data_IF_407408924872
#
_entry.id   IF_407408924872
#
_cell.length_a   1.000
_cell.length_b   1.000
_cell.length_c   1.000
_cell.angle_alpha   90.00
_cell.angle_beta   90.00
_cell.angle_gamma   90.00
#
_symmetry.space_group_name_H-M   'P 1'
#
loop_
_entity.id
_entity.type
_entity.pdbx_description
1 polymer ?
#
# COMPACT_ATOMS: atom_id res chain seq x y z
N UNK A 1 4.33 -57.41 48.95
CA UNK A 1 2.55 -58.13 49.20
C UNK A 1 2.82 -56.86 50.64
N UNK A 2 1.23 -56.69 50.69
CA UNK A 2 -0.33 -57.06 49.95
C UNK A 2 -0.76 -55.93 49.48
N UNK A 3 -1.39 -55.93 48.50
CA UNK A 3 -2.71 -56.88 48.76
C UNK A 3 -3.86 -56.51 50.00
N UNK A 4 -5.13 -56.23 49.69
CA UNK A 4 -6.09 -56.69 48.79
C UNK A 4 -7.51 -55.11 49.26
N UNK A 5 -8.69 -55.13 48.53
CA UNK A 5 -9.70 -55.41 48.10
C UNK A 5 -10.38 -54.59 47.38
N UNK A 6 -10.49 -54.44 46.08
CA UNK A 6 -11.49 -55.71 45.13
C UNK A 6 -13.11 -55.26 45.07
N UNK A 7 -14.13 -55.09 44.51
CA UNK A 7 -14.94 -55.50 43.91
C UNK A 7 -15.20 -53.77 42.95
N UNK A 8 -15.29 -54.34 41.39
CA UNK A 8 -15.81 -55.46 40.74
C UNK A 8 -17.13 -55.41 39.69
N UNK A 9 -17.35 -55.46 39.12
CA UNK A 9 -18.13 -55.97 37.90
C UNK A 9 -18.03 -56.12 37.18
N UNK A 10 -17.81 -57.03 36.00
CA UNK A 10 -17.26 -57.38 34.88
C UNK A 10 -19.01 -57.52 33.96
N UNK A 11 -18.97 -57.47 32.31
CA UNK A 11 -19.53 -58.08 31.30
C UNK A 11 -19.02 -57.17 29.92
N UNK A 12 -19.13 -57.79 29.33
CA UNK A 12 -18.24 -59.06 28.51
C UNK A 12 -18.66 -58.93 26.90
N UNK A 13 -17.60 -60.04 26.34
CA UNK A 13 -17.93 -60.41 24.96
C UNK A 13 -17.65 -59.19 23.86
N UNK A 14 -16.50 -59.33 23.01
CA UNK A 14 -16.78 -59.45 21.22
C UNK A 14 -16.98 -60.48 21.20
N UNK A 15 -17.51 -61.42 19.43
CA UNK A 15 -16.94 -60.58 18.50
C UNK A 15 -18.20 -60.65 17.06
N UNK A 16 -17.73 -60.63 16.10
CA UNK A 16 -18.08 -60.93 14.81
C UNK A 16 -18.43 -59.94 13.83
N UNK A 17 -17.90 -59.01 12.50
CA UNK A 17 -18.10 -59.36 11.45
C UNK A 17 -19.79 -59.21 10.83
N UNK A 18 -20.07 -58.34 10.13
CA UNK A 18 -20.61 -57.97 8.68
C UNK A 18 -19.89 -57.26 8.05
N UNK A 19 -19.60 -57.53 6.37
CA UNK A 19 -20.26 -58.34 5.42
C UNK A 19 -21.17 -56.68 5.20
N UNK A 20 -20.68 -55.82 3.81
CA UNK A 20 -21.40 -55.29 2.79
C UNK A 20 -22.33 -54.44 2.58
N UNK A 21 -21.85 -53.50 2.14
CA UNK A 21 -22.51 -52.89 1.01
C UNK A 21 -23.59 -51.52 0.88
N UNK A 22 -23.53 -50.52 0.27
CA UNK A 22 -24.53 -49.65 -0.32
C UNK A 22 -24.90 -48.67 1.17
N UNK A 23 -24.06 -47.61 0.79
CA UNK A 23 -25.25 -45.96 0.10
C UNK A 23 -25.44 -45.02 0.98
N UNK A 24 -25.74 -43.82 0.55
CA UNK A 24 -26.56 -42.36 0.79
C UNK A 24 -26.43 -42.17 2.01
N UNK A 25 -24.91 -41.19 1.95
CA UNK A 25 -25.08 -39.71 2.72
C UNK A 25 -25.17 -38.92 1.63
N UNK A 26 -26.19 -38.12 1.64
CA UNK A 26 -25.96 -37.29 0.80
C UNK A 26 -25.91 -36.06 2.03
N UNK A 27 -24.58 -35.00 1.41
CA UNK A 27 -23.90 -34.07 1.77
C UNK A 27 -23.42 -33.06 1.07
N UNK A 28 -24.27 -31.60 1.42
CA UNK A 28 -23.94 -30.90 -0.16
C UNK A 28 -22.71 -30.31 0.08
N UNK A 29 -21.10 -30.73 -0.20
CA UNK A 29 -20.33 -30.45 -0.86
C UNK A 29 -20.55 -29.63 -2.35
N UNK A 30 -19.50 -28.19 -2.59
CA UNK A 30 -20.02 -27.77 -3.57
C UNK A 30 -19.03 -28.33 -4.42
N UNK A 31 -19.65 -28.54 -5.70
CA UNK A 31 -18.97 -29.60 -7.33
C UNK A 31 -18.08 -28.73 -7.49
N UNK A 32 -17.33 -28.26 -7.30
CA UNK A 32 -15.85 -27.70 -8.39
C UNK A 32 -15.93 -28.91 -9.28
N UNK A 33 -16.15 -28.17 -10.49
CA UNK A 33 -16.32 -29.09 -11.55
C UNK A 33 -15.29 -29.51 -11.62
N UNK A 34 -14.40 -30.77 -11.47
CA UNK A 34 -13.53 -31.65 -11.82
C UNK A 34 -13.81 -32.00 -13.24
N UNK A 35 -13.35 -30.65 -14.23
CA UNK A 35 -13.64 -30.87 -16.08
C UNK A 35 -11.81 -31.18 -15.69
N UNK A 36 -11.35 -33.07 -15.89
CA UNK A 36 -10.12 -33.24 -16.01
C UNK A 36 -9.56 -32.53 -17.38
N UNK A 37 -9.69 -31.22 -17.95
CA UNK A 37 -9.33 -31.08 -18.97
C UNK A 37 -7.69 -30.69 -18.62
N UNK A 38 -6.60 -30.76 -19.48
CA UNK A 38 -5.16 -31.02 -19.28
C UNK A 38 -4.57 -29.60 -19.27
N UNK A 39 -5.48 -28.88 -20.50
CA UNK A 39 -4.91 -27.74 -20.88
C UNK A 39 -5.21 -26.38 -20.10
N UNK A 40 -6.27 -26.73 -18.92
CA UNK A 40 -6.69 -25.77 -17.83
C UNK A 40 -5.24 -25.71 -16.59
N UNK A 41 -4.96 -26.84 -16.65
CA UNK A 41 -3.40 -27.01 -15.53
C UNK A 41 -2.40 -26.68 -16.15
N UNK A 42 -1.87 -26.31 -17.14
CA UNK A 42 -0.63 -25.62 -17.78
C UNK A 42 -0.65 -24.07 -17.49
N UNK A 43 -2.37 -23.49 -17.53
CA UNK A 43 -2.72 -22.01 -17.86
C UNK A 43 -2.21 -21.38 -16.42
N UNK A 44 -2.65 -22.21 -15.41
CA UNK A 44 -2.48 -21.54 -13.76
C UNK A 44 -1.26 -21.35 -13.65
N UNK A 45 -0.31 -22.66 -13.57
CA UNK A 45 1.28 -22.00 -13.22
C UNK A 45 1.90 -21.13 -13.98
N UNK A 46 1.66 -21.03 -14.91
CA UNK A 46 2.21 -19.68 -15.93
C UNK A 46 1.91 -18.04 -15.75
N UNK A 47 0.43 -18.13 -15.33
CA UNK A 47 -0.15 -17.14 -14.66
C UNK A 47 0.63 -16.25 -13.18
N UNK A 48 0.92 -17.66 -12.14
CA UNK A 48 1.34 -17.62 -10.82
C UNK A 48 2.62 -17.13 -11.11
N UNK A 49 3.42 -17.97 -11.89
CA UNK A 49 4.57 -17.32 -12.28
C UNK A 49 4.91 -15.58 -12.39
N UNK A 50 4.35 -15.34 -13.54
CA UNK A 50 3.99 -13.96 -14.18
C UNK A 50 3.52 -12.87 -12.80
N UNK A 51 2.60 -13.22 -11.97
CA UNK A 51 1.97 -12.84 -11.14
C UNK A 51 3.58 -12.03 -10.43
N UNK A 52 3.60 -13.22 -9.63
CA UNK A 52 4.78 -13.69 -8.54
C UNK A 52 6.29 -12.87 -8.98
N UNK A 53 6.71 -12.91 -10.45
CA UNK A 53 7.72 -11.46 -10.85
C UNK A 53 7.09 -10.61 -10.86
N UNK A 54 6.12 -9.91 -10.87
CA UNK A 54 5.69 -8.78 -11.61
C UNK A 54 5.63 -7.74 -9.62
N UNK A 55 4.58 -8.71 -8.94
CA UNK A 55 5.02 -8.58 -7.37
C UNK A 55 5.96 -8.32 -6.72
N UNK A 56 6.91 -9.14 -7.12
CA UNK A 56 8.42 -8.89 -6.52
C UNK A 56 9.27 -7.54 -7.46
N UNK A 57 9.29 -7.46 -8.51
CA UNK A 57 9.38 -6.43 -8.86
C UNK A 57 8.39 -4.51 -8.30
N UNK A 58 6.66 -4.53 -8.11
CA UNK A 58 6.09 -4.24 -8.06
C UNK A 58 6.28 -3.30 -6.85
N UNK A 59 6.83 -4.46 -5.61
CA UNK A 59 6.37 -4.15 -4.16
C UNK A 59 7.42 -3.48 -3.91
N UNK A 60 8.73 -3.14 -4.24
CA UNK A 60 10.07 -2.62 -3.71
C UNK A 60 9.59 -0.95 -4.28
N UNK A 61 9.48 -1.35 -5.54
CA UNK A 61 8.77 0.67 -6.18
C UNK A 61 7.61 1.29 -5.25
N UNK A 62 6.43 0.07 -5.07
CA UNK A 62 5.17 0.91 -4.32
C UNK A 62 5.66 1.10 -3.17
N UNK A 63 6.94 0.29 -2.45
CA UNK A 63 7.47 0.74 -0.86
C UNK A 63 8.41 2.25 -0.82
N UNK A 64 8.93 2.44 -2.39
CA UNK A 64 9.70 3.74 -2.24
C UNK A 64 9.01 4.80 -2.74
N UNK A 65 8.22 4.71 -3.81
CA UNK A 65 6.75 5.35 -3.86
C UNK A 65 6.10 6.34 -2.97
N UNK A 66 5.80 5.15 -1.72
CA UNK A 66 4.85 5.69 -0.85
C UNK A 66 5.62 6.09 0.34
N UNK A 67 7.22 6.27 0.71
CA UNK A 67 8.19 6.93 1.04
C UNK A 67 8.49 8.29 0.48
N UNK A 68 8.46 8.45 -0.87
CA UNK A 68 8.40 9.53 -1.50
C UNK A 68 7.16 10.52 -1.54
N UNK A 69 6.32 10.04 -1.17
CA UNK A 69 4.74 10.70 -1.02
C UNK A 69 4.57 11.41 -0.09
N UNK A 70 5.24 11.03 1.46
CA UNK A 70 5.08 11.54 2.17
C UNK A 70 5.86 12.46 2.55
N UNK A 71 6.66 13.07 1.92
CA UNK A 71 8.10 13.76 1.82
C UNK A 71 7.53 15.18 0.77
N UNK A 72 6.27 14.42 -0.63
CA UNK A 72 5.86 15.68 -1.14
C UNK A 72 4.63 16.75 -0.52
N UNK A 73 3.80 15.04 0.04
CA UNK A 73 2.81 16.37 1.08
C UNK A 73 3.40 17.38 2.01
N UNK A 74 4.28 16.71 2.82
CA UNK A 74 5.37 17.71 4.10
C UNK A 74 5.90 18.58 3.04
N UNK A 75 6.19 19.18 1.65
CA UNK A 75 6.69 19.90 1.02
C UNK A 75 5.64 20.78 0.42
N UNK A 76 4.33 20.34 0.27
CA UNK A 76 3.13 21.18 -0.16
C UNK A 76 2.77 21.97 0.57
N UNK A 77 2.76 21.00 2.19
CA UNK A 77 2.16 21.59 3.40
C UNK A 77 3.18 22.90 3.93
N UNK A 78 4.33 22.61 3.77
CA UNK A 78 5.52 24.21 4.20
C UNK A 78 5.32 25.26 3.03
N UNK A 79 5.08 24.35 1.91
CA UNK A 79 4.90 25.90 0.65
C UNK A 79 3.61 26.58 1.16
N UNK A 80 2.16 26.12 1.31
CA UNK A 80 1.16 26.72 1.39
C UNK A 80 0.85 27.42 2.97
N UNK A 81 2.00 26.84 3.89
CA UNK A 81 1.79 27.67 5.10
C UNK A 81 2.99 28.72 4.98
N UNK A 82 4.02 28.92 3.79
CA UNK A 82 5.20 29.50 4.00
C UNK A 82 4.49 30.91 3.46
N UNK A 83 3.44 30.74 2.05
CA UNK A 83 2.84 31.83 1.37
C UNK A 83 1.48 32.31 2.29
N UNK A 84 0.98 31.54 3.14
CA UNK A 84 -0.02 32.41 4.20
C UNK A 84 0.55 33.24 5.11
N UNK A 85 1.80 32.69 5.86
CA UNK A 85 2.62 33.60 6.55
C UNK A 85 3.70 34.47 5.84
N UNK A 86 3.67 34.54 4.34
CA UNK A 86 4.44 35.33 3.83
C UNK A 86 3.40 36.95 3.52
N UNK A 87 2.35 36.53 3.28
CA UNK A 87 1.33 37.47 3.03
C UNK A 87 1.06 38.54 4.65
N UNK A 88 1.01 37.33 5.52
CA UNK A 88 -0.05 37.99 7.02
C UNK A 88 1.46 38.79 7.59
N UNK A 89 2.22 38.36 7.65
CA UNK A 89 3.54 38.77 8.49
C UNK A 89 4.55 39.87 8.06
N UNK A 90 4.78 39.40 6.08
CA UNK A 90 5.74 40.68 5.88
C UNK A 90 4.87 41.41 5.14
N UNK A 91 4.08 41.38 4.58
CA UNK A 91 3.18 42.34 3.19
C UNK A 91 1.79 42.56 3.96
N UNK A 92 1.74 43.53 5.55
CA UNK A 92 0.27 43.41 5.54
C UNK A 92 -0.25 44.45 4.74
N UNK A 93 -1.11 44.41 4.54
CA UNK A 93 -2.54 44.83 3.61
C UNK A 93 -2.54 46.80 3.82
N UNK A 94 -2.38 47.44 2.96
CA UNK A 94 -2.49 49.00 2.36
C UNK A 94 -1.20 49.65 2.22
N UNK A 95 -1.50 51.21 1.89
CA UNK A 95 -0.66 52.02 2.26
C UNK A 95 0.61 51.32 2.53
N UNK A 96 0.57 51.86 3.82
CA UNK A 96 1.74 51.56 5.18
C UNK A 96 2.48 50.29 5.69
N UNK A 97 1.32 49.37 4.44
CA UNK A 97 2.38 47.85 4.42
C UNK A 97 3.16 47.76 3.33
N UNK A 98 2.68 48.35 2.47
CA UNK A 98 3.36 48.63 0.89
C UNK A 98 4.51 49.26 1.33
N UNK A 99 4.43 50.62 1.79
CA UNK A 99 5.99 51.55 2.51
C UNK A 99 6.49 50.65 3.13
N UNK A 100 5.97 49.68 3.97
CA UNK A 100 6.66 48.73 5.06
C UNK A 100 7.69 47.88 4.42
N UNK A 101 6.84 46.93 3.62
CA UNK A 101 7.71 46.15 3.29
C UNK A 101 9.02 45.66 2.34
N UNK A 102 9.96 46.93 2.39
CA UNK A 102 11.28 46.81 2.05
C UNK A 102 11.85 46.92 3.59
N UNK A 103 11.24 47.06 4.28
CA UNK A 103 12.05 46.68 5.87
C UNK A 103 11.79 45.58 5.92
N UNK A 104 10.53 44.97 6.24
CA UNK A 104 10.39 43.94 6.95
C UNK A 104 10.06 42.49 6.09
N UNK A 105 11.18 42.56 5.08
CA UNK A 105 11.53 41.70 3.73
C UNK A 105 13.09 41.57 4.27
N UNK A 106 13.53 42.32 4.78
CA UNK A 106 14.97 42.71 5.43
C UNK A 106 14.82 41.76 6.97
N UNK A 107 13.46 41.20 7.57
CA UNK A 107 14.11 40.49 8.26
C UNK A 107 13.91 38.98 8.59
N UNK A 108 14.66 38.48 9.32
CA UNK A 108 14.91 36.79 9.54
C UNK A 108 13.98 35.69 9.00
N UNK A 109 12.70 36.18 9.79
CA UNK A 109 11.38 35.55 9.95
C UNK A 109 11.25 35.82 8.22
N UNK A 110 11.15 36.85 7.50
CA UNK A 110 10.59 36.99 6.09
C UNK A 110 11.54 36.59 5.03
N UNK A 111 12.80 36.34 5.64
CA UNK A 111 13.63 35.65 4.69
C UNK A 111 13.62 34.26 4.74
N UNK A 112 13.47 33.68 5.81
CA UNK A 112 13.17 32.37 6.01
C UNK A 112 11.80 31.92 5.22
N UNK A 113 10.48 32.64 5.63
CA UNK A 113 9.66 32.02 4.95
C UNK A 113 9.74 32.29 3.17
N UNK A 114 10.73 32.96 2.76
CA UNK A 114 11.13 33.50 1.22
C UNK A 114 11.36 32.09 0.66
N UNK A 115 12.48 31.78 1.56
CA UNK A 115 13.56 30.49 1.43
C UNK A 115 12.65 28.86 1.21
N UNK A 116 11.36 29.08 2.11
CA UNK A 116 10.82 27.65 2.08
C UNK A 116 9.82 28.25 0.98
N UNK A 117 8.91 29.10 0.75
CA UNK A 117 8.19 29.66 -0.69
C UNK A 117 9.08 28.79 -1.29
N UNK A 118 10.78 29.41 -1.79
CA UNK A 118 11.17 28.89 -3.29
C UNK A 118 11.38 27.63 -3.42
N UNK A 119 12.46 26.84 -2.45
CA UNK A 119 12.33 25.69 -2.53
C UNK A 119 11.48 25.04 -2.20
N UNK A 120 10.24 25.28 -1.59
CA UNK A 120 9.16 24.39 -1.58
C UNK A 120 8.66 24.09 -3.79
N UNK A 121 8.46 25.64 -3.81
CA UNK A 121 7.59 25.44 -4.88
C UNK A 121 9.07 25.02 -6.15
N UNK A 122 10.41 25.00 -6.01
CA UNK A 122 11.06 24.03 -6.82
C UNK A 122 11.19 22.65 -6.43
N UNK A 123 11.08 21.80 -5.39
CA UNK A 123 10.83 20.66 -5.44
C UNK A 123 9.11 20.22 -5.87
N UNK A 124 8.35 21.07 -5.79
CA UNK A 124 7.18 20.28 -6.56
C UNK A 124 7.26 20.54 -8.18
N UNK A 125 7.97 22.01 -7.93
CA UNK A 125 8.10 22.06 -10.22
C UNK A 125 8.76 20.48 -11.02
N UNK A 126 9.98 20.46 -10.05
CA UNK A 126 10.62 19.15 -10.46
C UNK A 126 9.95 17.75 -10.24
N UNK A 127 9.07 17.49 -9.58
CA UNK A 127 8.29 16.41 -9.34
C UNK A 127 7.09 16.33 -10.88
N UNK A 128 7.21 17.58 -11.35
CA UNK A 128 6.18 17.67 -12.51
C UNK A 128 7.18 17.61 -13.76
N UNK A 129 8.29 18.03 -13.52
CA UNK A 129 9.35 17.80 -14.55
C UNK A 129 9.38 16.39 -15.05
N UNK A 130 9.83 15.70 -13.94
CA UNK A 130 9.97 14.49 -13.94
C UNK A 130 8.68 13.49 -15.02
N UNK A 131 7.13 13.65 -13.88
CA UNK A 131 6.26 12.82 -14.98
C UNK A 131 6.38 13.29 -16.19
N UNK A 132 6.32 15.09 -16.45
CA UNK A 132 5.97 15.40 -17.55
C UNK A 132 7.29 14.10 -18.78
N UNK A 133 8.43 13.98 -18.38
CA UNK A 133 9.54 13.35 -18.80
C UNK A 133 9.27 12.24 -19.42
N UNK A 134 8.95 11.34 -18.22
CA UNK A 134 8.10 10.24 -18.33
C UNK A 134 7.16 10.14 -19.41
N UNK A 135 5.78 10.94 -18.90
CA UNK A 135 4.51 11.24 -20.00
C UNK A 135 5.32 11.36 -22.34
N UNK A 136 6.30 12.01 -21.95
CA UNK A 136 7.10 12.35 -22.97
C UNK A 136 7.37 11.14 -23.42
N UNK A 137 8.68 10.26 -22.79
CA UNK A 137 8.82 9.34 -22.99
C UNK A 137 7.53 8.19 -23.42
N UNK A 138 7.05 7.80 -22.83
CA UNK A 138 5.80 7.12 -23.66
C UNK A 138 5.19 7.22 -24.30
N UNK A 139 4.74 8.83 -24.90
CA UNK A 139 4.48 9.15 -26.29
C UNK A 139 5.26 8.88 -27.56
N UNK A 140 6.62 9.23 -27.02
CA UNK A 140 7.64 8.46 -27.95
C UNK A 140 7.68 7.30 -28.22
N UNK A 141 7.17 6.43 -27.89
CA UNK A 141 7.28 4.61 -28.10
C UNK A 141 5.58 4.56 -28.52
N UNK A 142 4.73 4.98 -28.72
CA UNK A 142 3.64 4.72 -29.56
C UNK A 142 3.66 4.90 -30.53
N UNK A 143 4.52 5.78 -31.53
CA UNK A 143 5.48 5.96 -33.23
C UNK A 143 5.76 4.93 -33.28
#
# INVERSE_FOLDING_TARGET
MPKLRVLEKQDEQQPQKKENMSAHQETQTIEIIENDDPEVKGILPSIYEYVVSAINTIVPALKWLYFISKVYIIWITIHYISCQLYVHYCVPTGITGYLLSPFLVSSPQCKALRWAFYNGGNIIDNMWNYLGVWASTQLLKIE
#
